data_IF_652908509030
#
_entry.id   IF_652908509030
#
_cell.length_a   1.000
_cell.length_b   1.000
_cell.length_c   1.000
_cell.angle_alpha   90.00
_cell.angle_beta   90.00
_cell.angle_gamma   90.00
#
_symmetry.space_group_name_H-M   'P 1'
#
loop_
_entity.id
_entity.type
_entity.pdbx_description
1 polymer ?
#
# COMPACT_ATOMS: atom_id res chain seq x y z
N UNK A 1 -72.55 -12.04 13.62
CA UNK A 1 -71.16 -12.10 13.78
C UNK A 1 -70.33 -11.74 13.54
N UNK A 2 -69.95 -10.45 13.55
CA UNK A 2 -68.40 -10.27 12.80
C UNK A 2 -67.48 -10.13 13.34
N UNK A 3 -66.25 -10.49 12.95
CA UNK A 3 -65.13 -10.43 13.23
C UNK A 3 -64.69 -8.97 13.46
N UNK A 4 -63.94 -8.44 14.69
CA UNK A 4 -63.56 -7.15 13.95
C UNK A 4 -61.56 -7.53 13.37
N UNK A 5 -61.59 -6.68 12.14
CA UNK A 5 -60.33 -6.82 11.70
C UNK A 5 -59.01 -6.29 12.57
N UNK A 6 -57.93 -6.84 12.63
CA UNK A 6 -57.28 -6.33 13.00
C UNK A 6 -56.33 -5.66 12.28
N UNK A 7 -55.84 -4.09 12.95
CA UNK A 7 -54.72 -3.74 12.03
C UNK A 7 -53.32 -4.11 12.63
N UNK A 8 -52.37 -4.59 11.87
CA UNK A 8 -50.98 -4.53 12.15
C UNK A 8 -50.37 -2.77 12.27
N UNK A 9 -50.11 -2.85 13.79
CA UNK A 9 -49.32 -1.75 14.46
C UNK A 9 -48.08 -2.05 13.12
N UNK A 10 -47.69 -1.29 12.12
CA UNK A 10 -46.09 -1.06 11.24
C UNK A 10 -45.09 -0.28 12.11
N UNK A 11 -44.61 -1.32 13.17
CA UNK A 11 -43.04 -0.81 13.95
C UNK A 11 -42.09 0.01 12.60
N UNK A 12 -41.96 1.28 12.66
CA UNK A 12 -40.61 1.56 11.87
C UNK A 12 -39.50 0.71 12.06
N UNK A 13 -38.62 -0.20 11.10
CA UNK A 13 -37.95 -0.50 11.11
C UNK A 13 -36.62 0.85 11.18
N UNK A 14 -35.91 0.40 11.97
CA UNK A 14 -34.64 1.30 11.97
C UNK A 14 -33.91 1.32 10.43
N UNK A 15 -33.95 2.69 9.72
CA UNK A 15 -33.21 2.76 8.41
C UNK A 15 -31.31 2.35 8.94
N UNK A 16 -30.49 1.22 8.54
CA UNK A 16 -29.45 1.36 8.63
C UNK A 16 -28.82 2.47 7.60
N UNK A 17 -28.41 3.62 8.62
CA UNK A 17 -27.71 4.28 7.52
C UNK A 17 -26.53 3.90 6.50
N UNK A 18 -26.76 3.93 5.58
CA UNK A 18 -25.26 3.68 4.40
C UNK A 18 -24.45 4.93 4.62
N UNK A 19 -23.26 3.92 5.18
CA UNK A 19 -22.16 4.25 5.07
C UNK A 19 -21.63 4.78 3.43
N UNK A 20 -21.39 5.48 3.30
CA UNK A 20 -21.12 6.14 1.77
C UNK A 20 -20.07 6.65 1.97
N UNK A 21 -19.01 6.67 1.29
CA UNK A 21 -17.55 6.96 1.36
C UNK A 21 -17.49 8.09 0.19
N UNK A 22 -18.55 8.67 -0.51
CA UNK A 22 -18.53 9.99 -1.44
C UNK A 22 -18.49 11.09 -0.35
N UNK A 23 -19.37 11.10 0.28
CA UNK A 23 -19.24 12.60 1.61
C UNK A 23 -17.73 12.68 2.25
N UNK A 24 -17.55 11.70 2.90
CA UNK A 24 -15.45 11.50 3.62
C UNK A 24 -14.42 11.90 2.47
N UNK A 25 -15.07 11.80 0.80
CA UNK A 25 -13.76 11.92 0.19
C UNK A 25 -14.48 13.02 -0.26
N UNK A 26 -15.40 13.82 -0.24
CA UNK A 26 -15.56 15.52 -0.71
C UNK A 26 -15.17 16.51 0.44
N UNK A 27 -15.37 15.60 1.85
CA UNK A 27 -14.77 16.57 2.88
C UNK A 27 -13.43 16.60 2.84
N UNK A 28 -12.70 15.23 2.73
CA UNK A 28 -11.16 14.80 2.14
C UNK A 28 -10.50 16.64 1.24
N UNK A 29 -11.38 16.41 0.39
CA UNK A 29 -11.00 17.41 -0.84
C UNK A 29 -11.14 18.82 -0.53
N UNK A 30 -12.22 19.16 0.19
CA UNK A 30 -12.17 20.52 0.32
C UNK A 30 -11.62 20.88 1.52
N UNK A 31 -11.15 20.25 2.66
CA UNK A 31 -10.20 20.12 3.43
C UNK A 31 -8.56 20.28 2.93
N UNK A 32 -8.06 19.19 1.71
CA UNK A 32 -7.03 19.84 1.31
C UNK A 32 -6.97 21.17 0.42
N UNK A 33 -8.12 21.40 -0.45
CA UNK A 33 -8.01 22.96 -1.00
C UNK A 33 -8.06 24.04 0.10
N UNK A 34 -8.35 23.76 1.16
CA UNK A 34 -8.73 24.55 2.16
C UNK A 34 -7.17 24.54 2.41
N UNK A 35 -7.01 23.87 3.26
CA UNK A 35 -5.13 23.75 3.59
C UNK A 35 -4.07 24.72 2.60
N UNK A 36 -4.50 23.90 1.33
CA UNK A 36 -3.41 24.80 0.10
C UNK A 36 -3.76 26.49 0.27
N UNK A 37 -4.95 26.22 -0.50
CA UNK A 37 -5.34 28.10 0.14
C UNK A 37 -5.03 28.72 1.32
N UNK A 38 -5.22 28.87 2.15
CA UNK A 38 -4.39 29.20 3.93
C UNK A 38 -3.10 29.11 3.88
N UNK A 39 -2.06 27.77 3.15
CA UNK A 39 -1.15 27.97 3.31
C UNK A 39 -0.30 29.13 2.44
N UNK A 40 -0.98 29.33 0.71
CA UNK A 40 -0.69 30.15 0.02
C UNK A 40 -0.93 31.66 0.29
N UNK A 41 -1.91 31.96 1.34
CA UNK A 41 -2.44 33.20 2.22
C UNK A 41 -1.58 33.74 2.93
N UNK A 42 -1.13 32.44 3.68
CA UNK A 42 -0.19 32.79 5.49
C UNK A 42 0.76 32.90 5.14
N UNK A 43 2.16 31.87 4.46
CA UNK A 43 2.50 32.46 3.86
C UNK A 43 3.34 33.60 2.73
N UNK A 44 2.28 33.99 1.66
CA UNK A 44 2.90 34.63 0.99
C UNK A 44 3.91 33.94 -0.23
N UNK A 45 3.46 33.23 -0.38
CA UNK A 45 4.61 32.34 -1.16
C UNK A 45 3.43 32.16 -2.57
N UNK A 46 4.59 32.40 -3.65
CA UNK A 46 3.98 31.41 -4.92
C UNK A 46 3.50 30.39 -5.01
N UNK A 47 2.87 29.64 -5.79
CA UNK A 47 1.85 28.56 -5.84
C UNK A 47 2.90 27.20 -6.06
N UNK A 48 4.37 27.47 -6.82
CA UNK A 48 5.55 26.72 -7.20
C UNK A 48 5.70 26.58 -5.37
N UNK A 49 6.00 26.97 -5.03
CA UNK A 49 6.68 27.01 -3.38
C UNK A 49 5.49 26.38 -2.49
N UNK A 50 4.15 27.13 -2.55
CA UNK A 50 2.95 26.32 -2.08
C UNK A 50 2.69 24.76 -2.12
N UNK A 51 2.72 24.44 -3.22
CA UNK A 51 2.80 22.97 -3.58
C UNK A 51 3.46 22.18 -3.05
N UNK A 52 4.88 22.11 -2.83
CA UNK A 52 5.67 21.62 -1.96
C UNK A 52 6.01 21.53 -0.21
N UNK A 53 4.86 23.08 -0.18
CA UNK A 53 4.85 23.24 1.35
C UNK A 53 3.79 22.47 1.84
N UNK A 54 2.39 22.29 1.06
CA UNK A 54 1.76 21.45 1.05
C UNK A 54 1.66 19.81 1.39
N UNK A 55 2.60 18.95 -0.13
CA UNK A 55 3.44 17.99 0.42
C UNK A 55 4.28 18.06 1.63
N UNK A 56 5.16 18.65 2.14
CA UNK A 56 6.00 18.39 3.51
C UNK A 56 4.44 18.83 4.62
N UNK A 57 3.49 19.19 4.68
CA UNK A 57 2.52 19.19 5.24
C UNK A 57 1.90 17.45 5.63
N UNK A 58 1.52 17.12 4.61
CA UNK A 58 1.07 15.91 4.42
C UNK A 58 2.46 14.60 4.91
N UNK A 59 3.33 15.14 4.49
CA UNK A 59 4.17 13.94 5.06
C UNK A 59 4.93 13.84 6.36
N UNK A 60 4.63 15.30 7.08
CA UNK A 60 4.91 15.19 8.52
C UNK A 60 3.53 14.86 9.44
N UNK A 61 2.51 15.21 8.38
CA UNK A 61 1.08 14.49 9.79
C UNK A 61 0.68 13.04 9.27
N UNK A 62 1.07 12.54 8.13
CA UNK A 62 0.34 11.53 7.63
C UNK A 62 1.89 10.48 7.76
N UNK A 63 2.67 10.94 6.82
CA UNK A 63 3.62 9.18 6.64
C UNK A 63 4.76 9.26 7.34
N UNK A 64 5.17 10.26 8.32
CA UNK A 64 5.61 10.40 9.49
C UNK A 64 6.14 9.47 10.58
N UNK A 65 4.29 9.28 11.38
CA UNK A 65 4.19 8.99 12.37
C UNK A 65 4.03 7.53 11.65
N UNK A 66 3.61 6.95 10.47
CA UNK A 66 3.39 6.09 10.38
C UNK A 66 4.59 5.07 9.64
N UNK A 67 5.70 5.75 8.65
CA UNK A 67 6.92 5.26 8.79
C UNK A 67 7.68 5.10 10.30
N UNK A 68 7.54 5.90 11.37
CA UNK A 68 7.98 5.59 12.57
C UNK A 68 7.18 3.98 13.18
N UNK A 69 6.02 4.36 12.72
CA UNK A 69 5.64 3.25 13.64
C UNK A 69 5.97 1.80 12.85
N UNK A 70 5.78 1.62 11.26
CA UNK A 70 6.60 0.72 10.97
C UNK A 70 7.64 0.31 11.18
N UNK A 71 8.93 1.17 11.24
CA UNK A 71 10.12 0.88 11.66
C UNK A 71 10.55 0.48 13.29
N UNK A 72 9.34 1.08 13.87
CA UNK A 72 9.24 0.12 15.31
C UNK A 72 9.15 -1.34 15.13
N UNK A 73 7.86 -1.53 14.11
CA UNK A 73 7.75 -2.83 14.12
C UNK A 73 8.90 -3.75 13.87
N UNK A 74 9.50 -3.05 12.56
CA UNK A 74 10.35 -4.19 11.85
C UNK A 74 11.71 -3.82 12.85
N UNK A 75 11.99 -3.61 13.89
CA UNK A 75 12.82 -3.58 14.73
C UNK A 75 12.95 -4.41 15.80
N UNK A 76 11.70 -4.36 16.22
CA UNK A 76 10.73 -5.80 17.03
C UNK A 76 10.61 -7.06 16.21
N UNK A 77 10.77 -7.21 15.08
CA UNK A 77 10.33 -8.07 13.94
C UNK A 77 12.07 -8.45 14.35
N UNK A 78 13.11 -7.25 13.71
CA UNK A 78 14.51 -8.11 13.58
C UNK A 78 15.05 -8.49 14.94
N UNK A 79 14.66 -7.96 15.94
CA UNK A 79 14.79 -8.57 17.63
C UNK A 79 14.39 -10.32 17.45
N UNK A 80 13.34 -10.78 16.94
CA UNK A 80 12.42 -12.03 16.84
C UNK A 80 13.00 -13.05 16.01
N UNK A 81 13.83 -12.63 14.61
CA UNK A 81 14.95 -13.30 13.71
C UNK A 81 15.56 -14.92 14.14
N UNK A 82 16.38 -14.56 15.55
CA UNK A 82 17.07 -15.81 15.66
C UNK A 82 16.09 -16.86 16.28
N UNK A 83 15.18 -16.68 17.10
CA UNK A 83 14.18 -17.22 17.34
C UNK A 83 13.20 -18.06 15.98
N UNK A 84 13.08 -17.38 15.19
CA UNK A 84 12.28 -17.36 13.82
C UNK A 84 13.46 -18.59 13.19
N UNK A 85 14.87 -18.99 13.24
CA UNK A 85 16.18 -19.44 12.89
C UNK A 85 15.62 -21.34 13.56
N UNK A 86 15.88 -20.79 15.52
CA UNK A 86 15.30 -21.87 15.51
C UNK A 86 13.97 -22.99 15.56
N UNK A 87 13.05 -22.04 15.70
CA UNK A 87 11.98 -22.68 15.09
C UNK A 87 11.27 -23.32 13.66
N UNK A 88 12.63 -22.62 12.79
CA UNK A 88 12.63 -22.82 11.47
C UNK A 88 13.59 -24.47 11.80
N UNK A 89 14.43 -24.44 12.40
CA UNK A 89 15.18 -25.64 12.47
C UNK A 89 13.98 -26.74 13.44
N UNK A 90 12.94 -26.36 14.14
CA UNK A 90 12.34 -27.44 15.05
C UNK A 90 11.12 -27.85 13.75
N UNK A 91 10.77 -27.13 13.14
CA UNK A 91 10.00 -27.24 12.14
C UNK A 91 10.30 -28.18 11.18
N UNK A 92 11.60 -28.30 10.72
CA UNK A 92 12.80 -29.23 9.83
C UNK A 92 12.59 -30.75 10.63
N UNK A 93 12.62 -30.66 11.61
CA UNK A 93 13.08 -31.71 12.67
C UNK A 93 11.54 -32.69 12.83
N UNK A 94 10.75 -32.04 12.78
CA UNK A 94 9.38 -32.81 13.11
C UNK A 94 8.40 -32.81 11.57
N UNK A 95 8.95 -32.75 10.85
CA UNK A 95 9.00 -32.95 9.58
C UNK A 95 9.60 -34.21 8.38
N UNK A 96 11.25 -33.83 9.39
CA UNK A 96 11.88 -35.14 9.34
C UNK A 96 11.43 -36.24 9.80
N UNK A 97 10.85 -36.51 10.68
CA UNK A 97 10.85 -37.59 11.68
C UNK A 97 9.13 -38.21 10.93
N UNK A 98 8.19 -36.99 10.61
CA UNK A 98 6.99 -37.55 10.39
C UNK A 98 7.57 -38.12 8.60
N UNK A 99 8.44 -37.23 7.77
CA UNK A 99 8.67 -38.01 6.48
C UNK A 99 9.24 -39.15 6.46
N UNK A 100 9.88 -39.15 7.64
CA UNK A 100 10.65 -40.61 7.87
C UNK A 100 9.42 -42.03 8.24
N UNK A 101 8.46 -41.41 9.00
CA UNK A 101 7.58 -42.30 8.95
C UNK A 101 6.38 -42.47 7.77
N UNK A 102 6.78 -41.44 7.26
CA UNK A 102 5.80 -41.46 6.06
C UNK A 102 6.31 -41.83 4.87
N UNK A 103 7.80 -42.29 4.68
CA UNK A 103 8.79 -42.58 4.00
C UNK A 103 9.17 -44.16 4.20
N UNK A 104 8.49 -44.57 5.33
CA UNK A 104 8.75 -45.97 5.69
C UNK A 104 7.18 -46.80 4.69
N UNK A 105 5.92 -45.71 5.12
CA UNK A 105 5.01 -46.46 4.19
C UNK A 105 4.93 -45.78 2.68
N UNK A 106 5.85 -44.87 2.35
CA UNK A 106 5.64 -44.47 0.65
C UNK A 106 7.05 -44.39 0.02
N UNK A 107 7.98 -45.67 -0.02
CA UNK A 107 8.58 -46.11 -0.99
C UNK A 107 8.66 -46.64 -1.71
N UNK A 108 7.25 -46.55 -2.36
CA UNK A 108 7.11 -46.67 -3.74
C UNK A 108 6.80 -44.82 -4.87
N UNK A 109 6.92 -43.89 -4.43
CA UNK A 109 6.31 -42.50 -4.97
C UNK A 109 8.12 -42.06 -5.46
N UNK A 110 8.68 -42.48 -5.68
CA UNK A 110 9.63 -41.68 -6.61
C UNK A 110 9.62 -40.45 -7.40
N UNK A 111 11.01 -39.96 -6.56
CA UNK A 111 11.21 -38.03 -7.72
C UNK A 111 11.08 -37.02 -7.38
N UNK A 112 11.40 -36.12 -7.97
CA UNK A 112 11.60 -34.85 -7.80
C UNK A 112 10.53 -34.23 -7.32
N UNK A 113 8.80 -34.95 -7.58
CA UNK A 113 8.09 -34.35 -7.14
C UNK A 113 7.70 -34.31 -5.27
N UNK A 114 8.13 -35.67 -4.60
CA UNK A 114 7.94 -35.99 -3.41
C UNK A 114 8.94 -34.87 -2.86
N UNK A 115 9.64 -34.47 -3.43
CA UNK A 115 10.65 -33.24 -2.64
C UNK A 115 10.00 -31.95 -3.01
N UNK A 116 9.20 -31.82 -4.00
CA UNK A 116 8.50 -30.08 -4.38
C UNK A 116 7.06 -30.26 -3.29
N UNK A 117 6.72 -31.53 -3.20
CA UNK A 117 5.87 -31.56 -2.04
C UNK A 117 6.15 -31.56 -0.64
N UNK A 118 7.48 -31.87 0.02
CA UNK A 118 7.53 -31.54 1.06
C UNK A 118 8.09 -30.46 1.20
N UNK A 119 8.44 -29.61 0.48
CA UNK A 119 8.85 -28.52 0.30
C UNK A 119 7.76 -27.37 0.38
N UNK A 120 7.20 -27.79 -0.06
CA UNK A 120 5.59 -27.22 0.27
C UNK A 120 5.15 -26.99 1.37
N UNK A 121 4.80 -28.44 2.01
CA UNK A 121 4.00 -28.56 2.88
C UNK A 121 4.86 -28.36 4.42
N UNK A 122 6.53 -28.07 4.16
CA UNK A 122 7.52 -27.38 4.88
C UNK A 122 7.26 -25.54 4.88
N UNK A 123 7.83 -25.17 3.83
CA UNK A 123 6.83 -23.93 3.63
C UNK A 123 5.52 -22.95 4.69
N UNK A 124 4.79 -24.03 4.35
CA UNK A 124 3.46 -24.10 4.58
C UNK A 124 3.56 -23.96 6.15
N UNK A 125 3.37 -24.82 6.96
CA UNK A 125 4.00 -24.76 8.54
C UNK A 125 4.71 -23.99 9.14
N UNK A 126 5.96 -23.95 8.33
CA UNK A 126 6.75 -22.66 8.51
C UNK A 126 5.63 -21.36 8.73
N UNK A 127 5.40 -21.04 7.79
CA UNK A 127 4.79 -19.79 7.30
C UNK A 127 3.53 -19.90 8.51
N UNK A 128 2.59 -21.01 8.90
CA UNK A 128 2.05 -21.02 9.99
C UNK A 128 2.52 -20.66 11.40
N UNK A 129 3.94 -20.99 11.62
CA UNK A 129 4.06 -20.64 12.98
C UNK A 129 4.65 -19.15 12.99
N UNK A 130 4.99 -18.72 11.73
CA UNK A 130 5.47 -17.30 11.54
C UNK A 130 4.33 -16.45 12.28
N UNK A 131 3.42 -16.28 11.22
CA UNK A 131 2.45 -16.15 12.00
C UNK A 131 1.76 -15.67 13.34
N UNK A 132 1.76 -17.12 13.70
CA UNK A 132 1.19 -17.34 15.13
C UNK A 132 2.59 -16.99 16.13
N UNK A 133 3.44 -16.68 15.56
CA UNK A 133 4.81 -15.92 16.49
C UNK A 133 4.46 -14.60 16.13
N UNK A 134 3.84 -14.26 14.83
CA UNK A 134 3.83 -12.88 14.55
C UNK A 134 2.50 -12.08 15.50
N UNK A 135 1.69 -12.88 15.69
CA UNK A 135 0.71 -12.60 16.52
C UNK A 135 0.42 -12.50 18.20
N UNK A 136 1.41 -13.50 18.84
CA UNK A 136 2.10 -13.38 20.03
C UNK A 136 2.73 -11.76 20.22
N UNK A 137 3.06 -11.55 19.53
CA UNK A 137 4.52 -10.57 19.95
C UNK A 137 3.85 -9.45 19.38
N UNK A 138 2.58 -9.23 18.73
CA UNK A 138 1.78 -8.08 18.04
C UNK A 138 2.53 -7.05 16.81
N UNK A 139 3.45 -8.09 16.07
CA UNK A 139 4.32 -7.64 15.09
C UNK A 139 4.05 -8.12 13.60
N UNK A 140 2.32 -8.19 13.29
CA UNK A 140 1.61 -8.86 12.23
C UNK A 140 2.11 -8.72 10.99
N UNK A 141 2.44 -8.93 9.75
CA UNK A 141 2.87 -9.07 8.30
C UNK A 141 1.92 -7.39 8.01
N UNK A 142 0.81 -7.73 8.15
CA UNK A 142 -0.02 -6.86 7.41
C UNK A 142 0.15 -5.30 8.10
N UNK A 143 0.53 -5.07 9.15
CA UNK A 143 1.40 -4.05 9.74
C UNK A 143 1.63 -3.17 8.91
N UNK A 144 3.04 -4.04 7.91
CA UNK A 144 4.18 -3.43 6.71
C UNK A 144 3.22 -2.66 6.17
N UNK A 145 1.69 -2.84 5.61
CA UNK A 145 0.37 -2.05 5.05
C UNK A 145 0.04 -1.02 5.80
N UNK A 146 0.26 -0.39 6.72
CA UNK A 146 -0.26 0.10 6.88
C UNK A 146 -0.38 1.91 6.92
N UNK A 147 1.34 2.07 6.38
CA UNK A 147 1.46 3.53 5.42
C UNK A 147 0.61 3.30 3.78
N UNK A 148 0.62 2.44 3.46
CA UNK A 148 -0.20 2.62 2.45
C UNK A 148 -1.65 2.86 2.74
N UNK A 149 -2.34 1.92 3.28
CA UNK A 149 -3.69 2.00 3.68
C UNK A 149 -4.14 3.38 4.15
N UNK A 150 -3.25 4.37 4.99
CA UNK A 150 -3.37 5.59 5.97
C UNK A 150 -3.00 6.26 4.63
N UNK A 151 -1.74 6.72 4.09
CA UNK A 151 -1.75 8.19 3.10
C UNK A 151 -2.25 7.92 2.08
N UNK A 152 -2.46 6.58 1.60
CA UNK A 152 -3.16 6.89 0.12
C UNK A 152 -4.79 7.98 -0.09
N UNK A 153 -5.31 7.64 0.96
CA UNK A 153 -6.60 8.58 0.22
C UNK A 153 -6.20 10.23 0.69
N UNK A 154 -5.16 10.33 1.60
CA UNK A 154 -4.94 11.89 1.61
C UNK A 154 -4.16 12.24 0.55
N UNK A 155 -3.20 11.35 -0.22
CA UNK A 155 -2.54 12.15 -1.22
C UNK A 155 -3.34 12.25 -1.95
N UNK A 156 -4.08 11.08 -2.45
CA UNK A 156 -5.52 11.16 -3.21
C UNK A 156 -6.42 12.48 -3.61
N UNK A 157 -6.26 12.99 -1.91
CA UNK A 157 -7.08 14.07 -2.15
C UNK A 157 -6.68 15.09 -2.24
N UNK A 158 -5.34 15.30 -1.72
CA UNK A 158 -4.41 16.56 -2.53
C UNK A 158 -4.39 16.19 -4.28
N UNK A 159 -3.64 15.68 -4.75
CA UNK A 159 -4.15 15.35 -6.33
C UNK A 159 -5.52 16.08 -6.68
N UNK A 160 -6.30 15.34 -5.99
CA UNK A 160 -7.61 15.75 -6.88
C UNK A 160 -8.20 17.28 -6.29
N UNK A 161 -7.68 17.81 -4.98
CA UNK A 161 -7.78 19.12 -4.81
C UNK A 161 -7.29 19.72 -6.09
N UNK A 162 -6.04 19.32 -6.47
CA UNK A 162 -5.20 20.46 -7.04
C UNK A 162 -5.25 20.17 -8.61
N UNK A 163 -6.35 19.06 -8.90
CA UNK A 163 -6.78 18.91 -10.52
C UNK A 163 -7.89 19.94 -10.41
N UNK A 164 -8.81 19.80 -9.64
CA UNK A 164 -10.04 21.02 -9.58
C UNK A 164 -9.61 22.25 -9.65
N UNK A 165 -8.40 22.79 -8.66
CA UNK A 165 -7.99 24.13 -8.34
C UNK A 165 -7.09 24.47 -10.25
N UNK A 166 -7.07 23.34 -10.77
CA UNK A 166 -6.32 23.54 -12.11
C UNK A 166 -7.54 23.36 -13.38
N UNK A 167 -8.79 23.35 -12.60
CA UNK A 167 -9.79 23.62 -13.81
C UNK A 167 -9.95 21.93 -14.13
N UNK A 168 -9.41 21.22 -13.61
CA UNK A 168 -9.91 20.03 -13.94
C UNK A 168 -11.50 19.25 -13.69
N UNK A 169 -11.76 18.12 -14.89
CA UNK A 169 -13.10 17.58 -14.87
C UNK A 169 -13.52 17.39 -12.94
N UNK A 170 -14.52 17.63 -12.60
CA UNK A 170 -15.22 17.14 -11.24
C UNK A 170 -15.23 15.29 -11.38
N UNK A 171 -15.03 14.33 -10.88
CA UNK A 171 -15.78 13.14 -10.50
C UNK A 171 -14.62 12.05 -11.32
N UNK A 172 -13.46 12.22 -10.96
CA UNK A 172 -11.76 11.17 -11.23
C UNK A 172 -12.10 10.49 -10.19
N UNK A 173 -12.54 10.35 -9.13
CA UNK A 173 -12.68 9.67 -7.92
C UNK A 173 -13.95 8.83 -8.15
N UNK A 174 -14.72 9.20 -8.43
CA UNK A 174 -16.27 8.36 -8.34
C UNK A 174 -15.80 7.20 -9.65
N UNK A 175 -15.25 7.47 -10.62
CA UNK A 175 -14.76 6.39 -11.75
C UNK A 175 -13.89 5.54 -11.49
N UNK A 176 -13.00 6.19 -11.00
CA UNK A 176 -11.19 5.37 -10.14
C UNK A 176 -11.96 3.90 -9.01
N UNK A 177 -12.66 4.72 -8.29
CA UNK A 177 -13.73 4.26 -6.95
C UNK A 177 -14.24 3.33 -6.99
N UNK A 178 -15.46 3.31 -8.45
CA UNK A 178 -16.72 3.15 -7.67
C UNK A 178 -16.95 2.17 -8.84
N UNK A 179 -15.96 2.23 -9.84
CA UNK A 179 -15.92 0.94 -11.28
C UNK A 179 -16.83 2.04 -11.93
N UNK A 180 -16.45 1.82 -13.62
CA UNK A 180 -17.40 2.37 -15.40
C UNK A 180 -18.54 1.68 -14.87
N UNK A 181 -19.50 2.67 -14.51
CA UNK A 181 -20.75 1.93 -15.31
C UNK A 181 -21.03 3.42 -16.60
N UNK A 182 -21.04 2.98 -17.00
CA UNK A 182 -21.31 3.50 -19.08
C UNK A 182 -21.81 4.79 -18.77
N UNK A 183 -20.45 5.16 -19.54
CA UNK A 183 -20.72 7.09 -20.49
C UNK A 183 -19.43 6.97 -20.71
N UNK A 184 -19.82 7.19 -22.16
CA UNK A 184 -18.65 7.65 -22.75
C UNK A 184 -17.28 8.47 -22.34
N UNK A 185 -16.51 8.54 -21.73
CA UNK A 185 -15.27 9.49 -21.60
C UNK A 185 -13.98 8.63 -22.27
N UNK A 186 -13.87 9.11 -23.59
CA UNK A 186 -12.42 9.48 -24.18
C UNK A 186 -11.33 10.52 -23.43
N UNK A 187 -11.40 10.17 -22.17
CA UNK A 187 -10.54 11.25 -21.17
C UNK A 187 -9.26 10.43 -20.54
N UNK A 188 -8.37 11.26 -20.48
CA UNK A 188 -7.34 11.05 -20.24
C UNK A 188 -7.15 10.54 -18.47
N UNK A 189 -7.90 10.73 -17.57
CA UNK A 189 -8.28 10.32 -16.58
C UNK A 189 -8.23 8.05 -16.33
N UNK A 190 -8.62 7.65 -17.26
CA UNK A 190 -8.40 6.24 -17.19
C UNK A 190 -7.00 5.40 -17.36
N UNK A 191 -5.86 6.48 -17.62
CA UNK A 191 -4.68 5.90 -17.92
C UNK A 191 -3.86 6.93 -16.50
N UNK A 192 -4.00 7.55 -15.81
CA UNK A 192 -3.89 7.63 -14.39
C UNK A 192 -4.28 6.74 -13.33
N UNK A 193 -5.40 6.04 -14.03
CA UNK A 193 -6.35 5.58 -12.90
C UNK A 193 -5.52 4.13 -12.96
N UNK A 194 -5.33 3.20 -14.45
CA UNK A 194 -4.27 2.46 -14.03
C UNK A 194 -2.59 2.13 -13.77
N UNK A 195 -2.32 3.61 -14.23
CA UNK A 195 -0.83 4.09 -13.25
C UNK A 195 -0.70 3.88 -12.12
N UNK A 196 -1.77 4.54 -11.09
CA UNK A 196 -2.12 4.66 -9.88
C UNK A 196 -2.12 3.32 -9.58
N UNK A 197 -3.19 2.40 -9.57
CA UNK A 197 -3.63 0.94 -9.80
C UNK A 197 -2.22 0.24 -10.11
N UNK A 198 -1.73 0.21 -10.59
CA UNK A 198 -0.35 -0.19 -10.72
C UNK A 198 1.02 -0.08 -9.79
N UNK A 199 0.33 0.95 -8.92
CA UNK A 199 0.92 1.70 -8.09
C UNK A 199 0.60 1.01 -6.50
N UNK A 200 -0.78 0.77 -6.77
CA UNK A 200 -1.56 -0.05 -5.60
C UNK A 200 -1.41 -1.93 -5.65
N UNK A 201 -1.37 -1.69 -6.92
CA UNK A 201 -1.02 -3.28 -6.45
C UNK A 201 0.49 -3.96 -6.33
N UNK A 202 1.13 -3.04 -6.46
CA UNK A 202 2.53 -2.98 -5.82
C UNK A 202 2.36 -3.64 -4.63
N UNK A 203 1.21 -3.04 -3.55
CA UNK A 203 0.91 -2.80 -2.41
C UNK A 203 -0.14 -3.83 -2.13
N UNK A 204 -0.70 -4.65 -2.93
CA UNK A 204 -1.63 -5.81 -2.53
C UNK A 204 -2.82 -5.44 -2.30
N UNK A 205 -4.03 -5.95 -3.29
CA UNK A 205 -5.70 -6.94 -3.57
C UNK A 205 -6.26 -6.19 -2.95
N UNK A 206 -7.41 -5.24 -3.53
CA UNK A 206 -8.45 -5.96 -3.78
C UNK A 206 -9.85 -6.00 -2.86
N UNK A 207 -10.58 -5.19 -3.86
CA UNK A 207 -12.38 -5.21 -2.98
C UNK A 207 -12.88 -4.36 -3.11
N UNK A 208 -13.75 -4.40 -4.02
CA UNK A 208 -14.73 -3.24 -5.09
C UNK A 208 -16.51 -3.52 -4.18
N UNK A 209 -16.96 -2.50 -3.74
CA UNK A 209 -18.50 -2.49 -3.20
C UNK A 209 -19.50 -1.64 -4.14
N UNK A 210 -20.02 -1.95 -5.15
CA UNK A 210 -21.00 -1.05 -6.14
C UNK A 210 -22.16 -0.57 -5.33
N UNK A 211 -22.59 1.00 -5.59
CA UNK A 211 -23.63 1.70 -5.08
C UNK A 211 -24.61 1.87 -6.16
N UNK A 212 -25.89 2.50 -5.73
CA UNK A 212 -27.40 2.35 -6.00
C UNK A 212 -27.80 3.99 -5.77
N UNK A 213 -29.09 4.01 -6.60
CA UNK A 213 -29.55 5.03 -7.88
C UNK A 213 -30.22 6.55 -6.48
N UNK A 214 -29.91 6.44 -5.27
CA UNK A 214 -30.31 7.83 -4.79
C UNK A 214 -29.45 8.57 -3.81
N UNK A 215 -28.49 8.70 -4.80
CA UNK A 215 -27.66 9.67 -4.95
C UNK A 215 -27.65 11.29 -5.33
N UNK A 216 -29.20 11.54 -6.67
CA UNK A 216 -29.28 12.15 -6.83
C UNK A 216 -29.69 13.74 -6.12
N UNK A 217 -30.70 13.65 -5.12
CA UNK A 217 -30.72 14.87 -4.36
C UNK A 217 -29.91 15.40 -3.39
N UNK A 218 -28.82 14.43 -2.80
CA UNK A 218 -27.98 15.18 -1.96
C UNK A 218 -26.77 15.62 -3.18
N UNK A 219 -26.70 15.33 -4.25
CA UNK A 219 -25.60 15.40 -5.23
C UNK A 219 -25.85 17.25 -5.51
N UNK A 220 -27.18 17.59 -5.59
CA UNK A 220 -27.88 18.92 -6.05
C UNK A 220 -27.28 20.13 -4.49
N UNK A 221 -27.38 19.64 -3.72
CA UNK A 221 -26.93 20.96 -2.24
C UNK A 221 -25.41 20.92 -2.46
N UNK A 222 -24.90 19.50 -2.54
CA UNK A 222 -23.07 19.47 -2.86
C UNK A 222 -22.49 19.90 -3.70
N UNK A 223 -23.56 20.18 -5.18
CA UNK A 223 -22.71 20.83 -6.14
C UNK A 223 -23.28 22.31 -6.08
N UNK A 224 -23.62 22.50 -5.27
CA UNK A 224 -24.30 24.21 -5.37
C UNK A 224 -22.68 24.76 -4.43
N UNK A 225 -22.34 24.17 -3.11
CA UNK A 225 -21.50 24.16 -2.08
C UNK A 225 -20.57 23.81 -2.90
N UNK A 226 -20.03 23.08 -3.83
CA UNK A 226 -18.92 22.62 -4.40
C UNK A 226 -18.84 23.65 -5.92
N UNK A 227 -19.91 24.14 -6.26
CA UNK A 227 -19.58 25.50 -7.55
C UNK A 227 -18.95 26.44 -6.68
N UNK A 228 -18.07 26.58 -5.83
CA UNK A 228 -16.88 27.44 -5.10
C UNK A 228 -15.89 27.36 -5.28
N UNK A 229 -15.81 25.88 -6.12
CA UNK A 229 -14.04 25.78 -5.87
C UNK A 229 -13.72 26.16 -7.65
N UNK A 230 -13.51 27.47 -7.65
CA UNK A 230 -13.43 28.27 -8.92
C UNK A 230 -11.52 28.01 -9.01
N UNK A 231 -11.46 28.02 -10.64
CA UNK A 231 -10.22 27.34 -11.00
C UNK A 231 -8.72 29.23 -10.52
N UNK A 232 -8.27 28.75 -9.45
CA UNK A 232 -7.82 29.95 -8.78
C UNK A 232 -6.42 30.67 -10.49
N UNK A 233 -7.09 31.55 -10.50
CA UNK A 233 -6.35 32.53 -11.54
C UNK A 233 -5.02 32.84 -11.46
N UNK A 234 -4.67 33.01 -10.36
CA UNK A 234 -3.08 32.96 -10.08
C UNK A 234 -1.88 31.94 -10.30
N UNK A 235 -2.46 30.64 -10.54
CA UNK A 235 -2.24 29.56 -10.35
C UNK A 235 -1.29 29.52 -12.14
N UNK A 236 -1.81 30.45 -12.88
CA UNK A 236 -1.31 30.19 -14.53
C UNK A 236 -0.19 31.39 -14.28
N UNK A 237 -0.14 32.24 -13.71
CA UNK A 237 0.82 33.54 -13.34
C UNK A 237 2.14 32.55 -12.38
N UNK A 238 2.06 32.09 -11.72
CA UNK A 238 2.45 31.84 -10.20
C UNK A 238 3.53 30.25 -10.52
N UNK A 239 4.00 29.96 -11.40
CA UNK A 239 4.77 28.95 -12.11
C UNK A 239 6.50 29.47 -11.80
N UNK A 240 7.50 28.81 -12.36
CA UNK A 240 8.52 28.89 -12.11
C UNK A 240 9.46 28.55 -13.19
N UNK A 241 10.63 28.94 -13.52
CA UNK A 241 11.62 28.72 -14.48
C UNK A 241 11.01 28.18 -15.64
N UNK A 242 11.21 26.85 -16.33
CA UNK A 242 10.17 26.72 -17.68
C UNK A 242 8.85 26.43 -17.89
N UNK A 243 8.27 26.47 -16.70
CA UNK A 243 6.94 26.05 -16.22
C UNK A 243 6.33 27.19 -15.29
N UNK A 244 5.64 28.61 -16.06
CA UNK A 244 5.13 29.46 -15.41
C UNK A 244 3.16 29.17 -15.71
N UNK A 245 3.18 28.31 -16.25
CA UNK A 245 1.58 28.15 -16.13
C UNK A 245 1.51 26.90 -15.16
N UNK A 246 0.72 26.92 -14.17
CA UNK A 246 0.95 25.67 -13.54
C UNK A 246 0.11 24.72 -13.77
N UNK A 247 -1.84 25.23 -14.73
CA UNK A 247 -2.74 24.82 -14.87
C UNK A 247 -2.14 24.15 -15.60
N UNK A 248 -1.40 24.19 -17.40
CA UNK A 248 -1.01 23.87 -18.65
C UNK A 248 -0.07 22.87 -18.00
N UNK A 249 -0.15 21.46 -18.97
CA UNK A 249 1.09 20.73 -19.03
C UNK A 249 2.55 21.25 -19.62
N UNK A 250 3.29 20.71 -18.76
CA UNK A 250 5.25 20.96 -18.69
C UNK A 250 5.25 21.24 -20.21
N UNK A 251 5.45 22.61 -20.77
CA UNK A 251 5.89 22.53 -22.44
C UNK A 251 6.66 21.61 -22.80
N UNK A 252 8.11 21.39 -22.24
CA UNK A 252 9.29 20.79 -22.47
C UNK A 252 9.13 19.14 -21.80
N UNK A 253 8.23 18.82 -21.48
CA UNK A 253 7.75 17.54 -20.82
C UNK A 253 8.92 16.92 -19.92
N UNK A 254 9.83 18.30 -19.04
CA UNK A 254 10.86 17.69 -18.43
C UNK A 254 10.12 17.10 -17.02
N UNK A 255 9.03 17.56 -16.47
CA UNK A 255 8.51 17.22 -15.50
C UNK A 255 8.04 15.66 -15.07
N UNK A 256 7.02 15.40 -16.25
CA UNK A 256 6.45 13.76 -16.21
C UNK A 256 7.72 13.21 -16.62
N UNK A 257 8.77 13.29 -17.24
CA UNK A 257 10.03 12.14 -16.69
C UNK A 257 10.77 12.41 -15.73
N UNK A 258 11.12 13.66 -15.15
CA UNK A 258 11.64 13.73 -14.06
C UNK A 258 10.82 12.93 -12.46
N UNK A 259 9.75 12.90 -12.54
CA UNK A 259 8.78 11.96 -11.91
C UNK A 259 8.67 10.90 -12.41
N UNK A 260 8.92 10.19 -13.44
CA UNK A 260 9.37 8.88 -13.50
C UNK A 260 10.41 8.08 -13.71
N UNK A 261 11.53 8.85 -13.95
CA UNK A 261 12.96 9.10 -13.04
C UNK A 261 12.85 8.57 -11.62
N UNK A 262 12.15 9.60 -11.10
CA UNK A 262 12.42 9.43 -9.61
C UNK A 262 11.51 8.56 -8.73
N UNK A 263 10.22 7.85 -9.61
CA UNK A 263 9.64 7.01 -9.27
C UNK A 263 10.64 5.23 -9.35
N UNK A 264 11.27 5.63 -10.53
CA UNK A 264 12.28 4.41 -10.95
C UNK A 264 12.72 4.56 -9.82
N UNK A 265 13.92 5.51 -9.66
CA UNK A 265 15.04 5.42 -8.72
C UNK A 265 14.11 4.74 -7.29
N UNK A 266 13.36 5.34 -6.80
CA UNK A 266 12.57 4.89 -5.42
C UNK A 266 12.37 3.05 -5.38
N UNK A 267 12.04 2.70 -6.95
CA UNK A 267 11.79 1.28 -6.43
C UNK A 267 12.83 0.23 -6.53
N UNK A 268 14.22 1.06 -7.35
CA UNK A 268 15.46 0.39 -7.11
C UNK A 268 15.73 -0.15 -5.91
N UNK A 269 16.74 -1.18 -5.90
CA UNK A 269 17.05 -2.40 -4.99
C UNK A 269 18.51 -1.04 -4.62
N UNK A 270 18.54 -0.61 -3.40
CA UNK A 270 19.61 -0.28 -3.17
C UNK A 270 21.04 -0.62 -2.40
N UNK A 271 20.97 -2.31 -2.38
CA UNK A 271 21.92 -3.11 -2.05
C UNK A 271 22.26 -3.61 -3.52
N UNK A 272 23.74 -3.81 -4.13
CA UNK A 272 24.51 -4.05 -5.27
C UNK A 272 23.59 -6.08 -5.41
N UNK A 273 24.11 -6.49 -3.83
CA UNK A 273 23.46 -7.94 -4.26
C UNK A 273 21.75 -8.24 -4.64
N UNK A 274 21.24 -7.51 -4.42
CA UNK A 274 19.95 -6.94 -4.52
C UNK A 274 19.50 -6.45 -6.15
N UNK A 275 20.05 -5.68 -6.76
CA UNK A 275 20.35 -5.31 -7.85
C UNK A 275 20.15 -5.97 -8.86
N UNK A 276 21.39 -7.02 -8.94
CA UNK A 276 22.11 -8.54 -9.60
C UNK A 276 20.94 -9.01 -9.72
N UNK A 277 19.77 -9.42 -8.19
CA UNK A 277 18.97 -10.07 -8.41
C UNK A 277 17.91 -9.77 -9.15
N UNK A 278 17.70 -8.48 -8.57
CA UNK A 278 16.16 -7.93 -9.28
C UNK A 278 16.67 -7.79 -11.20
N UNK A 279 17.62 -7.54 -11.47
CA UNK A 279 18.23 -7.54 -12.86
C UNK A 279 18.32 -9.14 -14.06
N UNK A 280 18.03 -10.57 -12.74
CA UNK A 280 18.67 -11.63 -13.20
C UNK A 280 20.12 -11.87 -13.54
N UNK A 281 20.88 -11.14 -13.70
CA UNK A 281 22.42 -11.37 -13.04
C UNK A 281 22.99 -12.14 -12.35
N UNK A 282 24.15 -12.88 -12.64
CA UNK A 282 24.89 -13.42 -11.56
C UNK A 282 25.33 -13.17 -10.53
N UNK A 283 24.48 -14.02 -9.70
CA UNK A 283 24.74 -13.98 -7.96
C UNK A 283 25.94 -14.07 -7.90
N UNK A 284 26.45 -13.37 -6.45
CA UNK A 284 27.79 -13.56 -6.03
C UNK A 284 27.97 -14.48 -5.28
N UNK A 285 29.10 -15.37 -5.48
CA UNK A 285 29.60 -16.58 -5.05
C UNK A 285 28.92 -16.28 -3.25
N UNK A 286 28.56 -17.36 -2.94
CA UNK A 286 28.47 -17.67 -1.29
C UNK A 286 26.96 -16.34 -0.83
N UNK A 287 26.33 -15.59 -1.69
CA UNK A 287 25.31 -14.87 -1.60
C UNK A 287 23.70 -15.87 -1.62
N UNK A 288 22.95 -16.01 -0.93
CA UNK A 288 21.97 -16.64 -0.77
C UNK A 288 20.74 -15.20 -0.65
N UNK A 289 19.69 -15.00 -1.98
CA UNK A 289 18.67 -14.04 -1.50
C UNK A 289 17.84 -14.92 -1.57
N UNK A 290 17.20 -15.23 -0.62
CA UNK A 290 16.00 -15.83 -0.38
C UNK A 290 14.52 -14.70 -0.79
N UNK A 291 14.61 -14.33 -1.66
CA UNK A 291 13.15 -13.57 -2.18
C UNK A 291 12.01 -14.06 -3.03
N UNK A 292 10.85 -13.99 -2.71
CA UNK A 292 9.88 -14.47 -3.01
C UNK A 292 9.88 -14.05 -4.67
N UNK A 293 9.32 -14.86 -5.43
CA UNK A 293 9.54 -14.75 -7.40
C UNK A 293 8.18 -13.74 -7.61
N UNK A 294 7.37 -14.02 -6.75
CA UNK A 294 5.71 -13.10 -6.85
C UNK A 294 6.39 -11.51 -6.44
N UNK A 295 7.03 -11.32 -5.51
CA UNK A 295 7.18 -10.04 -4.84
C UNK A 295 8.35 -9.15 -5.97
N UNK A 296 9.25 -10.14 -6.95
CA UNK A 296 10.08 -9.74 -7.68
C UNK A 296 9.79 -9.20 -8.75
N UNK A 297 8.62 -10.06 -9.50
CA UNK A 297 7.60 -9.87 -10.75
C UNK A 297 7.06 -8.67 -10.56
N UNK A 298 6.33 -8.59 -8.95
CA UNK A 298 5.54 -7.41 -8.64
C UNK A 298 6.41 -6.02 -8.78
N UNK A 299 7.75 -6.20 -8.06
CA UNK A 299 8.64 -4.82 -7.92
C UNK A 299 9.03 -4.87 -9.70
N UNK A 300 9.33 -5.81 -10.52
CA UNK A 300 9.70 -5.33 -11.95
C UNK A 300 8.25 -4.83 -12.60
N UNK A 301 7.15 -5.42 -12.24
CA UNK A 301 5.86 -4.94 -13.08
C UNK A 301 5.70 -3.39 -12.45
N UNK A 302 6.19 -3.14 -11.24
CA UNK A 302 5.93 -1.25 -10.88
C UNK A 302 7.21 -0.25 -11.50
N UNK A 303 8.17 -1.06 -12.04
CA UNK A 303 9.27 -0.07 -12.46
C UNK A 303 8.77 -0.25 -14.09
N UNK A 304 8.31 -0.54 -14.55
CA UNK A 304 7.53 -0.63 -15.88
C UNK A 304 6.49 0.60 -15.68
N UNK A 305 5.94 0.31 -14.80
CA UNK A 305 4.68 1.68 -14.77
C UNK A 305 5.29 2.53 -14.01
N UNK A 306 6.44 2.90 -13.43
CA UNK A 306 7.46 3.77 -13.57
C UNK A 306 7.82 4.69 -14.25
N UNK A 307 8.15 3.94 -15.33
CA UNK A 307 8.97 4.58 -16.48
C UNK A 307 7.86 4.75 -17.41
N UNK A 308 6.68 3.95 -17.55
CA UNK A 308 5.59 4.49 -18.50
C UNK A 308 4.57 5.57 -17.80
N UNK A 309 4.72 6.15 -16.04
CA UNK A 309 3.99 7.36 -15.99
C UNK A 309 4.32 8.70 -16.52
N UNK A 310 5.99 8.97 -16.74
CA UNK A 310 6.19 9.83 -17.80
C UNK A 310 5.25 10.16 -18.94
N UNK A 311 5.25 9.58 -19.75
CA UNK A 311 4.74 9.51 -21.10
C UNK A 311 3.01 9.24 -21.28
N UNK A 312 2.63 8.69 -19.82
CA UNK A 312 1.11 8.81 -20.06
C UNK A 312 0.72 9.64 -19.22
N UNK A 313 1.58 10.52 -18.42
CA UNK A 313 0.96 11.88 -17.77
C UNK A 313 1.78 13.21 -18.12
N UNK A 314 2.19 13.21 -19.77
CA UNK A 314 2.53 14.10 -20.46
C UNK A 314 1.61 15.40 -21.05
N UNK A 315 0.01 14.75 -20.57
CA UNK A 315 -0.69 15.98 -20.62
C UNK A 315 -1.41 16.09 -19.60
N UNK A 316 -1.14 16.20 -18.37
CA UNK A 316 -1.71 16.71 -17.22
C UNK A 316 -0.85 18.04 -16.68
N UNK A 317 -1.54 18.82 -15.73
CA UNK A 317 -0.97 19.91 -15.24
C UNK A 317 -0.01 20.22 -14.48
N UNK A 318 1.21 21.04 -15.05
CA UNK A 318 2.31 20.75 -14.18
C UNK A 318 2.14 20.87 -12.73
N UNK A 319 1.03 21.62 -11.76
CA UNK A 319 1.00 21.92 -10.52
C UNK A 319 1.02 19.98 -10.27
N UNK A 320 0.25 18.97 -11.21
CA UNK A 320 0.47 17.83 -10.41
C UNK A 320 1.43 17.05 -10.29
N UNK A 321 2.79 17.56 -11.47
CA UNK A 321 3.57 16.50 -11.55
C UNK A 321 4.85 17.51 -10.55
N UNK A 322 4.46 18.47 -10.13
CA UNK A 322 5.24 19.37 -9.35
C UNK A 322 5.23 18.58 -7.56
N UNK A 323 3.51 18.69 -7.38
CA UNK A 323 3.34 17.94 -5.97
C UNK A 323 3.91 16.45 -5.97
N UNK A 324 3.60 15.92 -6.74
CA UNK A 324 3.88 14.07 -7.09
C UNK A 324 5.82 14.39 -6.95
N UNK A 325 6.41 14.88 -7.60
CA UNK A 325 7.43 14.84 -7.44
C UNK A 325 8.23 15.46 -6.21
N UNK A 326 7.50 16.14 -5.46
CA UNK A 326 8.23 17.02 -3.82
C UNK A 326 7.61 15.79 -3.18
N UNK A 327 6.21 15.62 -3.42
CA UNK A 327 5.34 14.71 -2.09
C UNK A 327 6.80 13.26 -2.14
N UNK A 328 7.19 13.15 -3.25
CA UNK A 328 7.99 11.68 -3.19
C UNK A 328 9.25 11.89 -3.00
N UNK A 329 10.10 13.20 -2.82
CA UNK A 329 11.17 12.86 -2.77
C UNK A 329 11.14 13.45 -1.05
N UNK A 330 10.12 14.15 -0.46
CA UNK A 330 9.95 14.59 1.09
C UNK A 330 10.24 13.15 1.53
N UNK A 331 8.93 12.10 1.24
CA UNK A 331 9.07 10.89 1.42
C UNK A 331 10.13 10.04 1.39
N UNK A 332 11.44 9.90 0.68
CA UNK A 332 12.18 9.77 0.64
C UNK A 332 13.15 10.18 1.28
N UNK A 333 13.35 11.96 2.02
CA UNK A 333 13.95 12.06 3.51
C UNK A 333 13.33 11.71 4.53
N UNK A 334 12.23 11.61 4.44
CA UNK A 334 11.53 11.12 6.21
C UNK A 334 12.22 9.64 6.29
N UNK A 335 11.90 9.03 5.17
CA UNK A 335 12.31 7.35 5.09
C UNK A 335 14.05 7.14 5.60
N UNK A 336 14.84 8.09 4.96
CA UNK A 336 16.01 8.05 5.05
C UNK A 336 16.67 8.68 6.43
N UNK A 337 16.02 10.12 7.02
CA UNK A 337 16.02 10.75 8.18
C UNK A 337 15.53 9.19 9.15
N UNK A 338 14.79 8.80 9.12
CA UNK A 338 14.06 7.48 9.94
C UNK A 338 15.39 6.47 10.18
N UNK A 339 15.66 5.89 9.02
CA UNK A 339 16.37 4.77 8.79
C UNK A 339 18.10 4.78 9.42
N UNK A 340 18.37 5.84 9.45
CA UNK A 340 19.67 6.78 9.93
C UNK A 340 19.18 7.08 11.30
N UNK A 341 18.06 7.37 12.06
CA UNK A 341 17.62 7.49 13.47
C UNK A 341 17.56 6.48 14.33
N UNK A 342 17.02 5.28 13.32
CA UNK A 342 16.92 4.13 14.19
C UNK A 342 17.20 2.83 13.37
N UNK A 343 18.55 2.23 12.85
CA UNK A 343 19.10 1.55 12.44
C UNK A 343 18.35 0.39 12.41
N UNK A 344 18.64 -0.57 11.26
CA UNK A 344 18.20 -2.27 12.00
C UNK A 344 19.36 -2.96 12.38
N UNK A 345 19.16 -4.10 13.24
CA UNK A 345 20.08 -4.81 13.75
C UNK A 345 20.62 -5.51 12.71
N UNK A 346 21.69 -6.28 13.17
CA UNK A 346 22.39 -7.18 11.78
C UNK A 346 21.69 -8.64 12.52
N UNK A 347 21.41 -8.71 11.55
CA UNK A 347 21.06 -10.38 11.88
C UNK A 347 22.03 -11.27 11.93
N UNK A 348 21.59 -11.64 13.11
CA UNK A 348 22.41 -13.09 13.66
C UNK A 348 22.54 -13.96 13.28
N UNK A 349 23.88 -14.40 12.76
CA UNK A 349 23.87 -15.50 11.98
C UNK A 349 23.51 -16.88 12.66
N UNK A 350 22.73 -18.00 11.70
CA UNK A 350 22.05 -19.35 12.44
C UNK A 350 23.63 -19.96 13.43
N UNK A 351 23.07 -20.74 14.58
CA UNK A 351 24.15 -21.33 15.43
C UNK A 351 24.87 -21.96 14.63
N UNK A 352 26.10 -22.54 14.34
CA UNK A 352 27.17 -23.83 13.32
C UNK A 352 26.60 -24.92 14.37
N UNK A 353 26.23 -24.85 15.15
CA UNK A 353 26.52 -26.29 16.19
C UNK A 353 24.72 -26.47 16.40
N UNK A 354 23.95 -27.56 16.47
CA UNK A 354 23.08 -27.99 17.42
C UNK A 354 23.40 -29.12 17.69
N UNK A 355 23.54 -28.46 19.18
CA UNK A 355 23.65 -29.34 20.53
C UNK A 355 22.17 -30.18 20.73
N UNK A 356 22.75 -31.61 20.19
CA UNK A 356 21.11 -32.70 20.13
C UNK A 356 20.42 -33.22 21.58
N UNK A 357 21.64 -32.88 22.73
CA UNK A 357 21.16 -33.21 23.70
C UNK A 357 19.92 -32.07 24.82
N UNK A 358 19.22 -31.46 24.32
CA UNK A 358 18.32 -30.56 25.43
C UNK A 358 17.08 -31.35 25.68
N UNK A 359 16.54 -31.85 26.65
CA UNK A 359 15.32 -31.98 26.71
C UNK A 359 14.72 -31.10 26.71
N UNK A 360 13.55 -31.25 25.50
CA UNK A 360 12.76 -29.95 25.19
C UNK A 360 11.43 -30.34 26.57
N UNK A 361 11.25 -29.25 27.09
CA UNK A 361 9.41 -29.32 27.91
C UNK A 361 8.69 -29.93 27.09
N UNK A 362 7.61 -30.35 27.75
CA UNK A 362 6.26 -31.31 27.00
C UNK A 362 5.76 -30.09 26.75
N UNK A 363 5.28 -30.03 25.01
CA UNK A 363 4.00 -29.27 24.91
C UNK A 363 3.06 -28.67 25.53
N UNK A 364 2.45 -27.64 25.16
CA UNK A 364 1.12 -27.12 25.50
C UNK A 364 0.49 -27.38 24.42
N UNK A 365 0.25 -27.58 23.37
CA UNK A 365 -0.01 -27.64 22.10
C UNK A 365 -0.43 -29.21 21.73
N UNK A 366 0.47 -30.39 22.28
CA UNK A 366 -0.38 -31.57 22.55
C UNK A 366 -1.68 -31.71 23.45
N UNK A 367 -1.82 -30.73 24.14
CA UNK A 367 -2.51 -30.51 25.31
C UNK A 367 -3.90 -29.85 24.54
N UNK A 368 -3.58 -28.97 23.54
CA UNK A 368 -4.59 -28.52 22.54
C UNK A 368 -5.27 -29.59 21.81
N UNK A 369 -4.45 -30.38 21.47
CA UNK A 369 -5.02 -31.54 20.48
C UNK A 369 -5.02 -32.32 20.71
N UNK A 370 -4.78 -32.82 22.11
CA UNK A 370 -5.34 -34.06 22.98
C UNK A 370 -7.13 -33.75 23.34
N UNK A 371 -7.05 -32.06 24.14
CA UNK A 371 -8.31 -31.76 24.32
C UNK A 371 -9.54 -32.31 23.28
N UNK A 372 -8.94 -31.39 21.95
CA UNK A 372 -10.18 -31.63 21.12
C UNK A 372 -10.19 -32.92 20.50
N UNK A 373 -8.98 -33.78 20.87
CA UNK A 373 -9.13 -35.07 20.51
C UNK A 373 -10.05 -35.77 21.68
N UNK A 374 -10.24 -35.86 22.63
CA UNK A 374 -11.07 -35.82 23.70
C UNK A 374 -12.53 -35.78 23.68
N UNK A 375 -12.73 -34.40 22.88
CA UNK A 375 -14.12 -33.94 22.82
C UNK A 375 -14.82 -34.28 21.39
N UNK A 376 -14.12 -35.23 20.48
CA UNK A 376 -14.18 -35.88 19.02
C UNK A 376 -14.77 -37.09 19.31
#
# INVERSE_FOLDING_TARGET
MTRPAFHPHQTPLQQCRPFSLIPLLESSITCSTTVLQTLHATTLTPWYLTIPLFALTINLCARLPTTLFTRRVALRRAGLTPLGLAWAGRVQRDMASSAAAAAAQEQAAGGPLAMRKWMVKYAAANAREQRRRNRRWGVQRWKDWVPALMVFPVWLAGIEALRRMCGGPRGMLGNVVFGLKGGDATGVGGHLAEGVKGVEDAFGGGGGVAVGADGAALATEVQEALAGSVADPTMATEGCLWFQDLMVADPYHVLPFALSAALALNLLPKSKVAARHFFGLAAEPGTVVMQSKWRLRLQRGLLMVAIAVGPLTMDLPAALHLYWISSSALTQLSTAIVARLMPLPTTVTPAKKSEQTFVMPERDETKDTLYNKRQA
#
